data_IF_913754692850
#
_entry.id   IF_913754692850
#
_cell.length_a   1.000
_cell.length_b   1.000
_cell.length_c   1.000
_cell.angle_alpha   90.00
_cell.angle_beta   90.00
_cell.angle_gamma   90.00
#
_symmetry.space_group_name_H-M   'P 1'
#
loop_
_entity.id
_entity.type
_entity.pdbx_description
1 polymer ?
#
# COMPACT_ATOMS: atom_id res chain seq x y z
N UNK A 1 36.16 -14.75 -26.82
CA UNK A 1 35.45 -15.52 -25.28
C UNK A 1 34.51 -14.36 -24.67
N UNK A 2 33.31 -14.76 -24.25
CA UNK A 2 32.31 -13.62 -23.79
C UNK A 2 32.20 -13.76 -22.57
N UNK A 3 32.60 -13.02 -21.56
CA UNK A 3 32.35 -12.38 -20.31
C UNK A 3 31.02 -12.24 -20.41
N UNK A 4 30.58 -13.15 -19.90
CA UNK A 4 28.85 -13.11 -19.55
C UNK A 4 29.18 -12.35 -18.20
N UNK A 5 28.20 -10.83 -18.15
CA UNK A 5 28.42 -9.59 -17.20
C UNK A 5 27.29 -10.76 -16.43
N UNK A 6 27.61 -10.26 -14.76
CA UNK A 6 27.59 -11.37 -13.64
C UNK A 6 26.16 -10.76 -13.26
N UNK A 7 25.17 -11.86 -13.53
CA UNK A 7 23.70 -11.66 -13.18
C UNK A 7 23.18 -10.44 -12.20
N UNK A 8 22.77 -9.40 -12.00
CA UNK A 8 22.14 -8.50 -11.36
C UNK A 8 21.33 -9.19 -10.51
N UNK A 9 21.56 -9.53 -8.78
CA UNK A 9 20.39 -9.79 -8.75
C UNK A 9 19.41 -9.05 -7.92
N UNK A 10 18.13 -9.56 -8.63
CA UNK A 10 16.60 -8.85 -8.60
C UNK A 10 16.52 -7.87 -7.63
N UNK A 11 15.72 -6.61 -7.30
CA UNK A 11 16.15 -6.14 -6.26
C UNK A 11 15.03 -6.22 -5.23
N UNK A 12 15.23 -6.38 -3.46
CA UNK A 12 14.01 -6.43 -2.85
C UNK A 12 12.97 -5.79 -3.11
N UNK A 13 11.75 -5.68 -3.19
CA UNK A 13 10.93 -4.85 -3.00
C UNK A 13 9.85 -4.85 -1.09
N UNK A 14 9.76 -4.32 -0.59
CA UNK A 14 9.24 -3.81 0.38
C UNK A 14 8.12 -2.90 0.13
N UNK A 15 6.71 -3.16 0.21
CA UNK A 15 5.63 -2.89 0.30
C UNK A 15 5.05 -2.46 1.71
N UNK A 16 4.22 -1.16 1.91
CA UNK A 16 3.77 -0.46 2.54
C UNK A 16 2.17 -0.24 2.06
N UNK A 17 0.94 -0.63 2.47
CA UNK A 17 -0.13 -0.27 2.12
C UNK A 17 -1.03 0.34 3.08
N UNK A 18 -1.85 1.21 3.35
CA UNK A 18 -2.48 2.37 4.31
C UNK A 18 -3.91 2.66 3.76
N UNK A 19 -4.92 2.66 4.65
CA UNK A 19 -6.23 3.10 4.07
C UNK A 19 -6.63 3.97 4.79
N UNK A 20 -6.86 5.33 4.03
CA UNK A 20 -7.62 6.11 4.97
C UNK A 20 -8.81 6.76 4.52
N UNK A 21 -9.54 6.86 5.63
CA UNK A 21 -11.20 7.53 5.74
C UNK A 21 -11.18 8.98 5.78
N UNK A 22 -11.80 9.92 5.29
CA UNK A 22 -12.10 11.10 5.95
C UNK A 22 -13.92 11.36 5.23
N UNK A 23 -14.29 11.86 6.34
CA UNK A 23 -15.73 12.14 5.92
C UNK A 23 -15.62 14.04 5.29
N UNK A 24 -16.40 14.24 4.52
CA UNK A 24 -16.20 15.02 3.43
C UNK A 24 -17.44 16.25 3.96
N UNK A 25 -18.22 16.11 4.24
CA UNK A 25 -19.60 17.08 5.09
C UNK A 25 -20.12 16.36 6.37
N UNK A 26 -20.11 17.10 7.07
CA UNK A 26 -20.44 16.76 8.54
C UNK A 26 -22.33 15.92 8.16
N UNK A 27 -23.02 16.69 8.00
CA UNK A 27 -24.09 16.53 7.50
C UNK A 27 -25.07 15.56 6.30
N UNK A 28 -23.53 15.25 5.87
CA UNK A 28 -23.76 13.93 4.65
C UNK A 28 -23.05 12.47 4.81
N UNK A 29 -23.70 11.57 4.39
CA UNK A 29 -22.76 10.64 4.36
C UNK A 29 -21.91 10.34 3.63
N UNK A 30 -20.95 11.44 2.92
CA UNK A 30 -20.12 11.34 1.95
C UNK A 30 -18.39 11.23 2.30
N UNK A 31 -17.33 10.24 1.55
CA UNK A 31 -16.51 10.20 2.40
C UNK A 31 -15.12 10.19 1.60
N UNK A 32 -13.83 10.47 2.04
CA UNK A 32 -12.98 10.22 0.67
C UNK A 32 -12.17 9.17 1.30
N UNK A 33 -12.19 7.83 0.10
CA UNK A 33 -10.94 6.88 0.92
C UNK A 33 -9.79 6.95 -0.09
N UNK A 34 -8.65 6.50 0.63
CA UNK A 34 -7.93 7.00 -0.04
C UNK A 34 -6.73 5.65 0.66
N UNK A 35 -6.65 5.07 -0.89
CA UNK A 35 -5.71 4.14 -0.44
C UNK A 35 -4.19 4.59 -0.92
N UNK A 36 -3.31 4.09 -0.05
CA UNK A 36 -1.65 4.88 -0.24
C UNK A 36 -0.84 3.22 0.00
N UNK A 37 -0.08 3.65 -1.25
CA UNK A 37 0.85 2.68 -0.92
C UNK A 37 2.32 2.89 -1.42
N UNK A 38 3.06 3.02 -0.76
CA UNK A 38 4.28 2.92 -0.86
C UNK A 38 5.16 1.39 -0.99
N UNK A 39 6.07 1.51 -2.38
CA UNK A 39 6.76 0.50 -2.89
C UNK A 39 8.40 1.15 -2.97
N UNK A 40 8.94 0.53 -1.82
CA UNK A 40 10.27 0.45 -1.74
C UNK A 40 11.62 -0.42 -2.06
N UNK A 41 12.40 -0.17 -3.25
CA UNK A 41 13.22 -1.36 -3.80
C UNK A 41 14.83 -0.83 -3.19
N UNK A 42 15.14 -2.43 -2.88
CA UNK A 42 16.49 -2.02 -2.29
C UNK A 42 17.26 -3.47 -2.51
N UNK A 43 18.47 -3.25 -2.84
CA UNK A 43 19.81 -3.94 -3.07
C UNK A 43 20.28 -4.64 -2.09
N UNK A 44 20.91 -5.81 -1.85
CA UNK A 44 21.59 -6.15 -0.90
C UNK A 44 22.66 -5.60 -1.21
N UNK A 45 23.93 -5.41 0.63
CA UNK A 45 25.38 -4.51 -0.15
C UNK A 45 25.94 -5.36 -0.57
N UNK A 46 26.98 -5.19 -1.66
CA UNK A 46 28.04 -5.29 -2.52
C UNK A 46 28.53 -6.69 -2.02
N UNK A 47 29.45 -7.71 -2.40
CA UNK A 47 29.98 -8.46 -2.17
C UNK A 47 31.42 -8.17 -1.76
N UNK A 48 31.65 -8.72 -0.42
CA UNK A 48 32.77 -7.77 0.30
C UNK A 48 32.15 -6.55 1.15
N UNK A 49 30.85 -6.12 1.46
CA UNK A 49 30.34 -5.28 1.96
C UNK A 49 30.51 -6.08 3.83
N UNK A 50 30.52 -4.91 4.42
CA UNK A 50 30.31 -5.13 5.89
C UNK A 50 29.29 -4.97 6.66
N UNK A 51 29.45 -6.54 7.94
CA UNK A 51 27.48 -6.68 8.36
C UNK A 51 27.19 -5.76 8.63
N UNK A 52 27.60 -4.50 8.39
CA UNK A 52 26.64 -3.17 9.29
C UNK A 52 26.42 -2.16 7.96
N UNK A 53 26.64 -2.85 6.46
CA UNK A 53 26.50 -1.97 5.58
C UNK A 53 24.40 -2.23 5.10
N UNK A 54 23.87 -0.85 4.82
CA UNK A 54 22.77 -0.77 4.69
C UNK A 54 22.30 -1.40 3.17
N UNK A 55 21.04 -2.08 3.25
CA UNK A 55 20.91 -2.12 1.45
C UNK A 55 20.55 -0.97 1.30
N UNK A 56 20.94 -0.91 -0.12
CA UNK A 56 20.98 0.21 -1.03
C UNK A 56 19.71 1.19 -1.64
N UNK A 57 18.51 1.60 -1.53
CA UNK A 57 17.63 1.68 -2.29
C UNK A 57 17.80 2.06 -3.37
N UNK A 58 17.10 1.33 -4.12
CA UNK A 58 17.47 1.34 -5.65
C UNK A 58 16.64 2.78 -6.26
N UNK A 59 14.99 2.52 -5.79
CA UNK A 59 13.44 3.57 -6.28
C UNK A 59 12.60 3.05 -5.20
N UNK A 60 11.47 4.49 -5.18
CA UNK A 60 10.90 4.59 -3.78
C UNK A 60 9.59 5.04 -4.79
N UNK A 61 8.48 4.48 -5.03
CA UNK A 61 6.96 4.44 -5.45
C UNK A 61 6.12 4.55 -4.52
N UNK A 62 5.65 6.01 -4.42
CA UNK A 62 4.43 6.54 -3.93
C UNK A 62 3.58 6.96 -4.46
N UNK A 63 2.10 5.79 -4.08
CA UNK A 63 0.86 6.30 -4.58
C UNK A 63 -0.52 6.46 -3.82
N UNK A 64 -1.09 7.53 -4.24
CA UNK A 64 -2.38 8.03 -2.81
C UNK A 64 -3.47 7.65 -4.38
N UNK A 65 -4.43 6.62 -4.29
CA UNK A 65 -5.54 6.63 -4.84
C UNK A 65 -6.74 6.61 -4.34
N UNK A 66 -7.35 8.01 -4.28
CA UNK A 66 -8.65 8.41 -3.85
C UNK A 66 -10.10 8.13 -4.49
N UNK A 67 -11.32 8.13 -4.19
CA UNK A 67 -12.33 7.90 -4.37
C UNK A 67 -13.31 8.79 -2.91
N UNK A 68 -14.33 9.09 -3.62
CA UNK A 68 -15.32 9.82 -2.85
C UNK A 68 -16.51 8.76 -3.16
N UNK A 69 -17.18 8.34 -1.87
CA UNK A 69 -17.99 7.50 -1.79
C UNK A 69 -19.08 8.39 -1.01
N UNK A 70 -20.32 8.06 -1.67
CA UNK A 70 -21.81 8.46 -0.85
C UNK A 70 -22.22 7.64 -0.28
N UNK A 71 -22.70 7.00 0.70
CA UNK A 71 -23.32 5.74 1.41
C UNK A 71 -24.64 6.07 1.34
N UNK A 72 -25.44 5.60 1.27
CA UNK A 72 -27.23 5.84 1.14
C UNK A 72 -27.99 4.38 1.82
N UNK A 73 -28.62 4.96 2.70
CA UNK A 73 -29.25 4.44 3.60
C UNK A 73 -28.81 3.05 4.63
N UNK A 74 -27.38 3.47 4.67
CA UNK A 74 -26.61 2.46 5.44
C UNK A 74 -26.32 2.65 7.16
N UNK A 75 -26.51 2.00 8.29
CA UNK A 75 -26.57 2.33 9.20
C UNK A 75 -25.16 2.17 9.98
N UNK A 76 -24.99 3.62 10.80
CA UNK A 76 -23.62 4.42 10.98
C UNK A 76 -22.85 2.64 11.66
N UNK A 77 -23.73 1.97 12.61
CA UNK A 77 -22.30 1.33 12.75
C UNK A 77 -21.81 -0.61 11.32
N UNK A 78 -22.29 -0.32 10.24
CA UNK A 78 -22.72 -0.58 9.22
C UNK A 78 -21.21 0.11 7.92
N UNK A 79 -20.94 0.83 8.23
CA UNK A 79 -20.54 2.06 7.52
C UNK A 79 -18.96 2.31 7.64
N UNK A 80 -18.83 1.62 8.90
CA UNK A 80 -17.05 1.44 8.57
C UNK A 80 -16.63 0.40 8.19
N UNK A 81 -17.20 -1.18 7.79
CA UNK A 81 -16.36 -1.98 7.46
C UNK A 81 -16.87 -1.69 5.71
N UNK A 82 -17.34 -0.94 5.51
CA UNK A 82 -17.75 -0.81 3.92
C UNK A 82 -16.68 -0.02 3.54
N UNK A 83 -16.58 0.92 4.09
CA UNK A 83 -15.30 2.46 3.82
C UNK A 83 -13.66 1.53 3.85
N UNK A 84 -13.74 1.09 4.82
CA UNK A 84 -12.11 0.19 5.00
C UNK A 84 -11.90 -0.99 4.45
N UNK A 85 -12.58 -1.92 3.79
CA UNK A 85 -12.98 -3.14 3.12
C UNK A 85 -13.83 -2.98 1.58
N UNK A 86 -14.87 -2.78 1.55
CA UNK A 86 -15.09 -2.51 0.23
C UNK A 86 -14.68 -1.65 -1.05
N UNK A 87 -14.49 -0.09 -0.12
CA UNK A 87 -14.34 0.82 -1.06
C UNK A 87 -13.02 0.99 -1.54
N UNK A 88 -11.73 0.43 -0.62
CA UNK A 88 -10.43 0.02 -1.07
C UNK A 88 -10.29 -0.84 -1.83
N UNK A 89 -10.77 -2.02 -2.05
CA UNK A 89 -11.15 -3.23 -2.77
C UNK A 89 -12.06 -2.58 -3.90
N UNK A 90 -12.43 -1.44 -4.22
CA UNK A 90 -12.89 -1.13 -5.82
C UNK A 90 -11.85 -0.28 -6.18
N UNK A 91 -11.05 0.59 -5.09
CA UNK A 91 -10.13 1.53 -5.84
C UNK A 91 -8.65 0.21 -5.69
N UNK A 92 -8.34 -0.63 -5.20
CA UNK A 92 -6.83 -1.47 -5.55
C UNK A 92 -7.13 -2.12 -7.01
N UNK A 93 -7.78 -2.38 -7.85
CA UNK A 93 -7.23 -2.82 -9.35
C UNK A 93 -6.32 -1.74 -9.80
N UNK A 94 -7.15 -0.32 -10.08
CA UNK A 94 -6.67 0.85 -10.13
C UNK A 94 -5.60 1.29 -10.03
N UNK A 95 -4.87 1.34 -8.47
CA UNK A 95 -3.75 2.01 -8.15
C UNK A 95 -2.58 0.72 -7.80
N UNK A 96 -3.07 -0.73 -8.15
CA UNK A 96 -2.19 -2.13 -8.25
C UNK A 96 -1.33 -1.36 -9.92
N UNK A 97 -2.13 -1.20 -11.18
CA UNK A 97 -2.16 -1.18 -12.28
C UNK A 97 -0.87 0.28 -12.44
N UNK A 98 -1.71 1.35 -12.07
CA UNK A 98 -0.94 2.44 -12.07
C UNK A 98 0.98 2.63 -11.45
N UNK A 99 0.85 1.80 -10.41
CA UNK A 99 2.08 1.31 -9.77
C UNK A 99 2.87 0.50 -10.72
N UNK A 100 2.56 -0.63 -11.23
CA UNK A 100 3.24 -1.32 -12.23
C UNK A 100 3.50 -0.68 -13.57
N UNK A 101 2.77 0.47 -13.73
CA UNK A 101 3.14 1.10 -15.44
C UNK A 101 4.17 2.31 -15.00
N UNK A 102 4.19 3.34 -13.84
CA UNK A 102 4.91 4.03 -13.51
C UNK A 102 6.24 3.57 -13.49
N UNK A 103 6.45 1.91 -12.47
CA UNK A 103 7.58 1.71 -12.16
C UNK A 103 8.37 1.10 -13.49
N UNK A 104 7.28 0.18 -14.13
CA UNK A 104 8.03 -0.05 -15.44
C UNK A 104 8.39 0.85 -16.40
N UNK A 105 7.83 2.07 -16.43
CA UNK A 105 8.13 3.49 -17.27
C UNK A 105 9.56 3.76 -16.86
N UNK A 106 9.86 4.09 -15.40
CA UNK A 106 10.90 4.93 -14.81
C UNK A 106 12.23 3.72 -15.36
N UNK A 107 11.70 2.40 -16.14
CA UNK A 107 13.23 0.91 -16.34
C UNK A 107 13.52 0.51 -15.44
N UNK A 108 12.38 -0.06 -14.25
CA UNK A 108 12.86 -0.86 -13.45
C UNK A 108 11.75 -2.37 -13.65
N UNK A 109 11.79 -3.53 -12.77
CA UNK A 109 11.00 -4.60 -12.92
C UNK A 109 9.54 -3.73 -12.22
N UNK A 110 8.33 -4.32 -12.93
CA UNK A 110 7.47 -3.69 -12.61
C UNK A 110 6.94 -4.26 -11.32
N UNK A 111 6.16 -3.18 -10.69
CA UNK A 111 5.66 -3.56 -8.82
C UNK A 111 4.32 -3.95 -9.45
N UNK A 112 4.48 -5.36 -9.11
CA UNK A 112 2.91 -5.78 -8.54
C UNK A 112 2.81 -6.18 -7.25
N UNK A 113 1.79 -5.11 -7.15
CA UNK A 113 0.85 -5.72 -5.49
C UNK A 113 -0.25 -6.87 -6.08
N UNK A 114 0.09 -7.68 -5.04
CA UNK A 114 -0.54 -9.00 -4.83
C UNK A 114 -1.85 -8.81 -4.11
N UNK A 115 -3.21 -9.54 -3.69
CA UNK A 115 -4.22 -9.59 -3.50
C UNK A 115 -3.67 -9.12 -1.70
N UNK A 116 -4.74 -7.86 -1.63
CA UNK A 116 -4.43 -7.67 -0.10
C UNK A 116 -5.88 -8.33 0.28
N UNK A 117 -5.61 -9.05 1.50
CA UNK A 117 -6.37 -9.23 2.74
C UNK A 117 -7.30 -7.88 3.44
N UNK A 118 -7.69 -6.75 3.17
CA UNK A 118 -8.89 -5.85 3.47
C UNK A 118 -9.65 -5.75 5.01
N UNK A 119 -9.92 -7.30 4.98
CA UNK A 119 -10.86 -7.94 6.21
C UNK A 119 -9.94 -8.07 7.25
N UNK A 120 -8.75 -8.77 7.07
CA UNK A 120 -7.21 -8.70 8.01
C UNK A 120 -6.91 -7.43 8.39
N UNK A 121 -6.89 -6.15 7.28
CA UNK A 121 -6.23 -5.28 8.03
C UNK A 121 -7.52 -3.93 9.01
N UNK A 122 -8.74 -4.36 8.49
CA UNK A 122 -9.87 -3.82 9.11
C UNK A 122 -9.85 -4.67 10.39
N UNK A 123 -9.40 -5.51 10.69
CA UNK A 123 -9.64 -6.30 12.13
C UNK A 123 -8.57 -6.18 12.87
N UNK A 124 -7.03 -6.10 12.43
CA UNK A 124 -6.08 -5.57 13.20
C UNK A 124 -6.32 -3.84 13.56
N UNK A 125 -6.72 -3.41 12.88
CA UNK A 125 -7.30 -2.22 13.40
C UNK A 125 -7.95 -1.96 14.46
N UNK A 126 -8.86 -2.48 14.02
CA UNK A 126 -10.05 -3.00 15.42
C UNK A 126 -9.06 -2.86 16.75
N UNK A 127 -8.42 -4.25 16.74
CA UNK A 127 -7.83 -4.79 18.25
C UNK A 127 -6.59 -3.95 17.92
N UNK A 128 -5.94 -2.76 17.29
CA UNK A 128 -4.84 -1.58 17.70
C UNK A 128 -5.79 -1.00 18.59
N UNK A 129 -6.86 -0.30 17.92
CA UNK A 129 -7.89 0.65 18.71
C UNK A 129 -8.18 0.88 20.52
N UNK A 130 -9.04 -0.80 19.95
CA UNK A 130 -8.96 -1.84 21.79
C UNK A 130 -7.47 -1.59 22.65
N UNK A 131 -6.32 -2.04 22.33
CA UNK A 131 -5.66 -1.47 22.91
C UNK A 131 -5.02 -0.36 23.91
N UNK A 132 -5.15 0.81 22.49
CA UNK A 132 -5.04 2.28 23.14
C UNK A 132 -6.09 2.51 24.15
N UNK A 133 -7.00 2.09 24.10
CA UNK A 133 -8.30 2.50 24.93
C UNK A 133 -8.07 1.53 26.18
N UNK A 134 -7.72 0.42 26.24
CA UNK A 134 -7.35 -0.60 27.84
C UNK A 134 -6.03 -0.11 28.48
N UNK A 135 -5.21 0.61 28.07
CA UNK A 135 -3.91 1.33 28.54
C UNK A 135 -4.49 3.00 29.09
N UNK A 136 -5.31 3.21 29.30
CA UNK A 136 -6.54 4.76 29.31
C UNK A 136 -7.17 4.84 30.83
#
# INVERSE_FOLDING_TARGET
>A
MSEAAPAVAPPLVNINLDVQVRKLEEDQTVFEVTLAARAEATMPPAEGAKADDKPMVVFIADIAYAGIFTLNGIPENQQEPILLVECPRLLFPFARNILADVTRDGGFPPVMLGPIDFVGLWQARAAQNMKTVANA
#
